data_IF_876667164620
#
_entry.id   IF_876667164620
#
_cell.length_a   1.000
_cell.length_b   1.000
_cell.length_c   1.000
_cell.angle_alpha   90.00
_cell.angle_beta   90.00
_cell.angle_gamma   90.00
#
_symmetry.space_group_name_H-M   'P 1'
#
loop_
_entity.id
_entity.type
_entity.pdbx_description
1 polymer ?
#
# COMPACT_ATOMS: atom_id res chain seq x y z
N UNK A 1 -22.83 -11.83 12.99
CA UNK A 1 -21.89 -12.43 12.68
C UNK A 1 -22.73 -14.20 12.98
N UNK A 2 -23.39 -14.55 11.89
CA UNK A 2 -24.21 -16.34 11.83
C UNK A 2 -23.11 -16.94 12.07
N UNK A 3 -23.66 -17.73 13.54
CA UNK A 3 -23.14 -19.06 14.27
C UNK A 3 -21.73 -18.92 14.46
N UNK A 4 -20.51 -18.27 14.25
CA UNK A 4 -19.22 -18.15 14.80
C UNK A 4 -18.36 -19.25 14.18
N UNK A 5 -18.70 -19.39 12.90
CA UNK A 5 -17.85 -20.76 12.34
C UNK A 5 -16.88 -19.61 11.69
N UNK A 6 -15.70 -20.94 11.90
CA UNK A 6 -14.57 -20.39 11.51
C UNK A 6 -14.28 -20.28 9.59
N UNK A 7 -14.76 -19.32 9.07
CA UNK A 7 -14.23 -19.66 7.53
C UNK A 7 -13.23 -20.26 7.11
N UNK A 8 -13.02 -21.26 6.54
CA UNK A 8 -12.16 -21.95 5.77
C UNK A 8 -12.63 -21.59 3.87
N UNK A 9 -11.71 -21.03 3.25
CA UNK A 9 -11.83 -20.49 1.72
C UNK A 9 -11.90 -22.41 1.39
N UNK A 10 -12.54 -22.68 0.50
CA UNK A 10 -12.54 -23.43 -0.86
C UNK A 10 -11.45 -23.76 -1.51
N UNK A 11 -10.54 -22.68 -2.07
CA UNK A 11 -9.32 -22.65 -2.63
C UNK A 11 -8.16 -22.52 -1.89
N UNK A 12 -7.51 -23.42 -1.62
CA UNK A 12 -6.22 -23.60 -1.31
C UNK A 12 -4.69 -23.19 -2.09
N UNK A 13 -4.10 -22.33 -1.76
CA UNK A 13 -2.47 -22.13 -2.88
C UNK A 13 -1.50 -23.14 -2.46
N UNK A 14 -0.86 -22.86 -3.58
CA UNK A 14 0.66 -23.41 -3.14
C UNK A 14 1.34 -23.09 -1.97
N UNK A 15 2.20 -23.54 -1.25
CA UNK A 15 2.79 -22.96 -0.43
C UNK A 15 4.09 -24.10 -0.19
N UNK A 16 5.14 -23.43 0.31
CA UNK A 16 6.49 -23.89 0.76
C UNK A 16 6.77 -23.80 2.06
N UNK A 17 5.58 -23.55 2.86
CA UNK A 17 6.24 -23.64 4.35
C UNK A 17 5.02 -24.77 4.85
N UNK A 18 5.57 -24.99 6.38
CA UNK A 18 4.64 -26.16 7.67
C UNK A 18 3.08 -25.47 7.92
N UNK A 19 3.62 -24.19 7.82
CA UNK A 19 2.07 -23.41 8.31
C UNK A 19 0.92 -23.24 6.92
N UNK A 20 1.33 -23.84 5.56
CA UNK A 20 0.17 -24.06 4.92
C UNK A 20 -0.23 -22.18 4.21
N UNK A 21 0.82 -21.42 4.73
CA UNK A 21 0.84 -20.12 3.75
C UNK A 21 1.07 -19.95 2.62
N UNK A 22 0.10 -18.84 1.72
CA UNK A 22 0.19 -19.07 0.54
C UNK A 22 1.44 -18.48 0.04
N UNK A 23 2.16 -19.30 -1.04
CA UNK A 23 3.27 -18.54 -1.62
C UNK A 23 3.05 -17.52 -2.71
N UNK A 24 3.37 -15.83 -2.54
CA UNK A 24 3.58 -14.80 -3.53
C UNK A 24 3.53 -15.43 -5.13
N UNK A 25 3.65 -15.01 -6.16
CA UNK A 25 3.63 -15.20 -7.27
C UNK A 25 4.73 -13.91 -7.84
N UNK A 26 6.28 -14.32 -7.68
CA UNK A 26 7.24 -13.33 -8.09
C UNK A 26 7.31 -12.48 -9.18
N UNK A 27 6.39 -12.98 -10.49
CA UNK A 27 5.69 -12.39 -12.04
C UNK A 27 5.00 -11.70 -11.42
N UNK A 28 3.92 -11.77 -10.71
CA UNK A 28 3.27 -10.89 -10.50
C UNK A 28 3.42 -9.49 -9.41
N UNK A 29 4.21 -8.98 -9.23
CA UNK A 29 4.67 -7.97 -8.31
C UNK A 29 4.56 -7.05 -9.44
N UNK A 30 4.25 -5.77 -8.50
CA UNK A 30 4.51 -4.29 -9.17
C UNK A 30 5.73 -4.29 -9.63
N UNK A 31 5.90 -3.78 -10.90
CA UNK A 31 7.33 -3.20 -11.70
C UNK A 31 7.65 -1.63 -11.01
N UNK A 32 6.31 -1.07 -11.03
CA UNK A 32 6.67 0.50 -10.48
C UNK A 32 5.33 0.85 -9.64
N UNK A 33 5.75 1.98 -8.77
CA UNK A 33 4.58 2.63 -7.91
C UNK A 33 3.74 3.29 -8.63
N UNK A 34 2.36 2.79 -8.62
CA UNK A 34 1.29 3.41 -8.94
C UNK A 34 0.51 4.42 -8.02
N UNK A 35 0.47 5.36 -8.57
CA UNK A 35 -0.95 6.52 -7.95
C UNK A 35 -1.61 6.65 -8.47
N UNK A 36 -3.15 7.71 -8.29
CA UNK A 36 -3.40 7.29 -6.58
C UNK A 36 -3.27 6.32 -5.73
N UNK A 37 -2.74 6.60 -4.18
CA UNK A 37 -2.68 5.74 -2.94
C UNK A 37 -4.42 6.39 -2.62
N UNK A 38 -4.98 5.02 -2.47
CA UNK A 38 -6.85 5.12 -2.19
C UNK A 38 -6.46 3.84 -1.29
N UNK A 39 -7.32 4.62 0.19
CA UNK A 39 -7.26 3.41 0.66
C UNK A 39 -8.59 2.30 0.97
N UNK A 40 -8.45 1.26 1.60
CA UNK A 40 -9.79 0.96 1.10
C UNK A 40 -11.33 1.15 2.70
N UNK A 41 -12.15 1.16 2.18
CA UNK A 41 -13.46 2.12 3.07
C UNK A 41 -13.47 3.55 3.31
N UNK A 42 -12.54 3.74 2.64
CA UNK A 42 -12.87 5.52 3.49
C UNK A 42 -12.98 6.16 1.80
N UNK A 43 -13.37 6.07 0.77
CA UNK A 43 -13.49 6.22 -0.43
C UNK A 43 -14.58 5.78 -0.73
N UNK A 44 -16.40 5.57 -0.12
CA UNK A 44 -17.52 4.83 -0.52
C UNK A 44 -17.48 4.86 -2.01
N UNK A 45 -17.46 6.38 -2.88
CA UNK A 45 -17.55 6.51 -3.73
C UNK A 45 -16.49 6.92 -4.77
N UNK A 46 -15.24 6.44 -4.59
CA UNK A 46 -14.81 6.06 -5.41
C UNK A 46 -14.21 4.65 -6.45
N UNK A 47 -15.09 4.68 -7.23
CA UNK A 47 -16.22 2.98 -7.75
C UNK A 47 -14.89 2.60 -8.49
N UNK A 48 -13.65 2.95 -9.17
CA UNK A 48 -13.47 2.42 -9.91
C UNK A 48 -11.44 3.00 -10.53
N UNK A 49 -10.90 2.35 -9.71
CA UNK A 49 -9.02 2.60 -10.13
C UNK A 49 -9.37 2.67 -11.89
N UNK A 50 -10.09 1.53 -12.27
CA UNK A 50 -9.45 1.55 -13.52
C UNK A 50 -8.62 0.67 -14.22
N UNK A 51 -8.22 -0.06 -13.04
CA UNK A 51 -6.59 -0.88 -13.60
C UNK A 51 -5.97 -0.40 -13.15
N UNK A 52 -5.46 0.70 -12.53
CA UNK A 52 -4.31 1.72 -12.62
C UNK A 52 -4.51 2.24 -10.50
N UNK A 53 -3.31 2.38 -10.38
CA UNK A 53 -2.95 3.30 -8.72
C UNK A 53 -2.90 1.64 -7.87
N UNK A 54 -2.87 2.39 -6.60
CA UNK A 54 -2.50 1.53 -5.65
C UNK A 54 -3.22 1.75 -4.69
N UNK A 55 -4.51 0.29 -4.16
CA UNK A 55 -5.01 0.25 -3.02
C UNK A 55 -4.70 -0.41 -1.67
N UNK A 56 -4.90 0.45 -0.63
CA UNK A 56 -3.56 0.07 0.58
C UNK A 56 -4.98 -0.03 1.69
N UNK A 57 -4.55 -0.98 2.77
CA UNK A 57 -5.42 -1.37 3.90
C UNK A 57 -4.84 -0.61 5.31
N UNK A 58 -3.96 0.41 5.26
CA UNK A 58 -3.23 1.49 6.51
C UNK A 58 -4.52 1.97 7.15
N UNK A 59 -5.44 1.29 7.86
CA UNK A 59 -6.98 1.78 8.43
C UNK A 59 -7.04 1.37 9.17
N UNK A 60 -8.34 1.49 9.92
CA UNK A 60 -8.64 0.57 10.75
C UNK A 60 -9.70 -0.80 10.53
N UNK A 61 -9.07 -1.93 11.20
CA UNK A 61 -9.04 -3.62 10.41
C UNK A 61 -10.60 -3.55 10.16
N UNK A 62 -11.80 -3.18 10.89
CA UNK A 62 -13.14 -3.29 11.21
C UNK A 62 -13.71 -2.87 9.93
N UNK A 63 -13.16 -1.56 8.93
CA UNK A 63 -13.53 -1.79 7.79
C UNK A 63 -13.14 -2.58 6.61
N UNK A 64 -12.13 -3.41 6.97
CA UNK A 64 -11.51 -4.40 5.76
C UNK A 64 -12.03 -5.54 5.89
N UNK A 65 -12.30 -6.19 7.53
CA UNK A 65 -12.41 -7.60 8.38
C UNK A 65 -13.07 -8.60 7.26
N UNK A 66 -14.11 -7.89 6.51
CA UNK A 66 -14.82 -8.99 5.45
C UNK A 66 -14.26 -9.22 4.66
N UNK A 67 -12.66 -8.71 4.20
CA UNK A 67 -12.62 -9.04 2.73
C UNK A 67 -12.28 -10.77 2.50
N UNK A 68 -11.82 -10.94 3.81
CA UNK A 68 -10.99 -12.50 3.55
C UNK A 68 -12.21 -13.43 3.47
N UNK A 69 -13.64 -13.06 3.90
CA UNK A 69 -14.47 -13.98 3.16
C UNK A 69 -15.22 -13.70 1.96
N UNK A 70 -15.11 -12.17 1.62
CA UNK A 70 -15.48 -11.62 0.37
C UNK A 70 -14.43 -11.03 -0.42
N UNK A 71 -13.29 -11.54 -0.67
CA UNK A 71 -12.67 -11.10 -1.85
C UNK A 71 -12.71 -9.93 -2.72
N UNK A 72 -13.82 -10.35 -3.72
CA UNK A 72 -14.38 -9.64 -4.44
C UNK A 72 -14.87 -7.93 -4.12
N UNK A 73 -14.71 -7.87 -2.53
CA UNK A 73 -15.28 -6.56 -2.11
C UNK A 73 -13.84 -5.90 -2.70
N UNK A 74 -12.44 -6.43 -3.21
CA UNK A 74 -11.50 -5.89 -3.55
C UNK A 74 -11.28 -5.19 -5.11
N UNK A 75 -11.81 -6.17 -5.58
CA UNK A 75 -11.77 -6.14 -7.29
C UNK A 75 -12.80 -5.45 -7.59
N UNK A 76 -13.78 -4.85 -6.62
CA UNK A 76 -14.65 -3.40 -7.06
C UNK A 76 -14.02 -2.36 -7.28
N UNK A 77 -12.91 -2.21 -6.50
CA UNK A 77 -11.85 -0.94 -6.92
C UNK A 77 -11.05 -1.10 -7.96
N UNK A 78 -10.92 -2.16 -8.92
CA UNK A 78 -10.43 -2.54 -9.84
C UNK A 78 -8.42 -1.27 -9.81
N UNK A 79 -8.23 -1.69 -8.36
CA UNK A 79 -6.74 -1.39 -8.65
C UNK A 79 -6.19 -1.76 -9.35
N UNK A 80 -4.71 -1.26 -10.19
CA UNK A 80 -3.51 -2.04 -10.82
C UNK A 80 -2.56 -2.86 -9.54
N UNK A 81 -2.46 -2.27 -8.11
CA UNK A 81 -1.90 -2.88 -7.25
C UNK A 81 -2.40 -2.52 -6.28
N UNK A 82 -2.26 -3.57 -5.04
CA UNK A 82 -2.67 -3.53 -3.81
C UNK A 82 -1.12 -3.78 -2.93
N UNK A 83 -1.16 -3.24 -1.78
CA UNK A 83 -0.54 -3.17 -0.81
C UNK A 83 -1.38 -4.61 0.43
N UNK A 84 -0.51 -5.08 0.92
CA UNK A 84 -1.28 -6.75 1.23
C UNK A 84 -1.92 -5.96 2.71
N UNK A 85 -3.41 -6.86 3.04
CA UNK A 85 -4.31 -6.40 4.00
C UNK A 85 -3.21 -6.02 5.76
N UNK A 86 -3.34 -4.50 6.07
CA UNK A 86 -2.37 -4.69 7.21
C UNK A 86 -3.19 -4.98 8.42
N UNK A 87 -3.60 -5.87 8.77
CA UNK A 87 -4.08 -6.86 10.35
C UNK A 87 -3.25 -6.07 11.52
N UNK A 88 -3.99 -5.64 12.07
CA UNK A 88 -2.83 -5.27 13.04
C UNK A 88 -2.22 -6.13 14.07
N UNK A 89 -1.11 -6.34 14.12
CA UNK A 89 -0.46 -6.90 14.84
C UNK A 89 0.43 -6.52 15.80
N UNK A 90 0.56 -6.14 16.91
CA UNK A 90 1.05 -5.62 18.38
C UNK A 90 1.76 -6.51 18.83
N UNK A 91 3.04 -6.35 19.63
CA UNK A 91 3.48 -7.07 20.82
C UNK A 91 2.49 -8.23 21.54
N UNK A 92 1.72 -7.34 22.42
CA UNK A 92 0.82 -8.23 23.24
C UNK A 92 -0.41 -9.10 22.00
N UNK A 93 -0.02 -9.51 20.60
CA UNK A 93 -0.95 -9.99 19.97
C UNK A 93 -0.21 -11.35 20.28
N UNK A 94 -1.15 -12.75 20.49
CA UNK A 94 -0.73 -14.19 20.65
C UNK A 94 -0.21 -14.44 19.57
N UNK A 95 0.59 -15.62 19.92
CA UNK A 95 0.99 -16.07 18.20
C UNK A 95 0.17 -16.88 17.29
N UNK A 96 -0.93 -17.17 18.08
CA UNK A 96 -1.63 -17.93 17.01
C UNK A 96 -2.79 -17.25 16.45
N UNK A 97 -3.21 -16.03 17.23
CA UNK A 97 -4.33 -14.88 16.22
C UNK A 97 -2.77 -14.20 15.21
N UNK A 98 -1.53 -14.09 15.30
CA UNK A 98 -0.82 -13.16 14.57
C UNK A 98 -0.73 -14.61 13.22
N UNK A 99 -0.61 -15.86 13.83
CA UNK A 99 -0.25 -16.76 12.34
C UNK A 99 -1.92 -16.63 11.32
N UNK A 100 -3.04 -16.14 12.05
CA UNK A 100 -4.07 -16.55 11.56
C UNK A 100 -4.24 -15.48 10.44
N UNK A 101 -3.91 -14.01 11.40
CA UNK A 101 -3.94 -12.49 10.73
C UNK A 101 -2.64 -12.81 9.47
N UNK A 102 -1.72 -13.38 9.63
CA UNK A 102 -0.80 -13.53 8.21
C UNK A 102 -1.15 -14.87 7.45
N UNK A 103 -2.23 -15.32 7.49
CA UNK A 103 -2.35 -16.77 6.26
C UNK A 103 -3.57 -15.76 5.78
N UNK A 104 -4.51 -14.79 6.13
CA UNK A 104 -5.36 -13.89 6.08
C UNK A 104 -4.84 -12.94 4.56
N UNK A 105 -3.95 -12.50 5.27
CA UNK A 105 -3.49 -11.39 4.37
C UNK A 105 -2.74 -11.85 3.25
N UNK A 106 -1.88 -12.68 3.07
CA UNK A 106 -1.29 -13.41 2.21
C UNK A 106 -2.16 -14.58 0.97
N UNK A 107 -3.76 -14.78 1.90
CA UNK A 107 -4.26 -15.09 1.05
C UNK A 107 -5.01 -14.54 -0.06
N UNK A 108 -5.39 -13.38 0.27
CA UNK A 108 -5.99 -12.30 -0.03
C UNK A 108 -4.92 -11.79 -1.26
N UNK A 109 -4.03 -11.85 -0.76
CA UNK A 109 -2.65 -11.15 -1.53
C UNK A 109 -2.53 -11.96 -2.92
N UNK A 110 -2.34 -13.17 -2.67
CA UNK A 110 -2.63 -14.57 -3.43
C UNK A 110 -3.61 -14.13 -4.35
N UNK A 111 -4.68 -14.42 -3.98
CA UNK A 111 -6.16 -14.22 -4.73
C UNK A 111 -6.39 -13.21 -5.99
N UNK A 112 -5.67 -12.19 -5.27
CA UNK A 112 -5.60 -11.09 -6.19
C UNK A 112 -4.49 -11.23 -7.36
N UNK A 113 -3.38 -11.76 -7.00
CA UNK A 113 -2.27 -12.15 -7.67
C UNK A 113 -3.03 -13.04 -8.79
N UNK A 114 -3.66 -13.72 -8.26
CA UNK A 114 -4.57 -15.09 -9.64
C UNK A 114 -5.65 -14.10 -10.23
N UNK A 115 -5.69 -12.59 -10.00
CA UNK A 115 -6.77 -11.88 -11.11
C UNK A 115 -5.73 -10.68 -11.60
N UNK A 116 -4.31 -11.10 -11.77
CA UNK A 116 -3.22 -10.26 -12.44
C UNK A 116 -2.99 -9.03 -11.60
N UNK A 117 -3.85 -8.77 -10.30
CA UNK A 117 -3.74 -7.49 -9.49
C UNK A 117 -1.86 -7.80 -8.70
N UNK A 118 -1.07 -6.59 -9.36
CA UNK A 118 0.31 -6.62 -8.96
C UNK A 118 -0.07 -6.13 -6.86
N UNK A 119 1.17 -6.87 -6.07
CA UNK A 119 0.80 -7.05 -4.66
C UNK A 119 2.37 -6.43 -4.36
N UNK A 120 2.46 -5.64 -3.23
CA UNK A 120 3.17 -4.92 -2.34
C UNK A 120 3.32 -5.75 -1.28
N UNK A 121 4.13 -6.38 -0.21
CA UNK A 121 4.20 -7.41 0.85
C UNK A 121 4.48 -6.12 1.62
N UNK A 122 3.31 -5.95 2.56
CA UNK A 122 3.28 -5.19 3.80
C UNK A 122 4.18 -5.69 5.36
N UNK A 123 4.74 -5.06 5.59
CA UNK A 123 5.40 -5.51 6.19
C UNK A 123 6.10 -4.99 8.09
N UNK A 124 4.31 -4.05 7.81
CA UNK A 124 4.07 -3.30 9.04
C UNK A 124 3.27 -4.75 10.00
N UNK A 125 4.13 -5.46 10.48
CA UNK A 125 4.43 -5.97 12.02
C UNK A 125 4.75 -5.75 13.05
N UNK A 126 4.24 -6.50 14.31
CA UNK A 126 5.37 -5.97 15.53
C UNK A 126 6.94 -6.96 15.23
N UNK A 127 7.44 -6.65 15.80
CA UNK A 127 9.40 -7.51 15.35
C UNK A 127 8.75 -8.81 15.96
N UNK A 128 7.79 -9.56 16.70
CA UNK A 128 8.14 -11.08 16.79
C UNK A 128 7.38 -11.69 15.63
N UNK A 129 6.70 -11.16 14.53
CA UNK A 129 6.36 -11.64 13.74
C UNK A 129 6.87 -11.69 12.52
N UNK A 130 8.43 -11.04 12.46
CA UNK A 130 8.90 -10.78 11.08
C UNK A 130 8.71 -12.08 10.22
N UNK A 131 9.56 -12.79 10.94
CA UNK A 131 10.34 -14.94 10.24
C UNK A 131 8.47 -15.23 9.72
N UNK A 132 7.81 -14.90 10.36
CA UNK A 132 6.18 -15.17 10.51
C UNK A 132 5.64 -14.64 8.48
N UNK A 133 6.17 -12.95 8.75
CA UNK A 133 5.15 -12.36 7.64
C UNK A 133 5.92 -12.55 6.42
N UNK A 134 6.92 -13.36 6.76
CA UNK A 134 8.09 -13.37 5.55
C UNK A 134 7.85 -14.86 4.64
N UNK A 135 6.87 -15.95 5.39
CA UNK A 135 6.54 -17.00 5.15
C UNK A 135 5.85 -17.10 3.56
N UNK A 136 6.18 -17.59 2.70
CA UNK A 136 5.14 -17.45 1.00
C UNK A 136 5.60 -16.20 0.81
N UNK A 137 6.32 -15.50 0.75
CA UNK A 137 7.06 -14.50 0.17
C UNK A 137 8.77 -15.20 -0.62
N UNK A 138 8.66 -15.51 -1.90
CA UNK A 138 9.54 -16.14 -2.60
C UNK A 138 11.03 -15.03 -2.35
N UNK A 139 12.19 -15.92 -2.38
CA UNK A 139 12.83 -15.03 -2.42
C UNK A 139 13.30 -14.49 -3.92
N UNK A 140 14.09 -13.20 -3.82
CA UNK A 140 14.09 -12.25 -5.02
C UNK A 140 12.88 -11.77 -5.26
N UNK A 141 11.69 -11.34 -4.47
CA UNK A 141 10.45 -10.93 -4.23
C UNK A 141 11.15 -9.27 -3.91
N UNK A 142 10.55 -8.18 -4.73
CA UNK A 142 11.01 -6.76 -4.81
C UNK A 142 9.97 -5.84 -4.52
N UNK A 143 8.76 -6.23 -4.10
CA UNK A 143 7.69 -4.79 -4.09
C UNK A 143 7.63 -4.96 -2.25
N UNK A 144 7.78 -3.67 -1.76
CA UNK A 144 7.73 -3.86 0.08
C UNK A 144 7.07 -2.74 0.02
N UNK A 145 5.56 -2.37 1.29
CA UNK A 145 5.25 -1.62 1.62
C UNK A 145 4.95 -1.63 3.11
N UNK A 146 5.98 -0.42 4.07
CA UNK A 146 5.28 -0.06 5.64
C UNK A 146 4.22 1.07 5.78
N UNK A 147 4.26 1.02 7.06
CA UNK A 147 3.92 2.38 7.32
C UNK A 147 4.15 3.18 8.12
N UNK A 148 4.78 4.14 7.68
CA UNK A 148 5.79 5.28 8.69
C UNK A 148 5.18 6.02 9.79
N UNK A 149 5.94 6.03 11.03
CA UNK A 149 5.44 6.17 12.26
C UNK A 149 6.82 6.60 13.01
N UNK A 150 7.39 7.77 13.34
CA UNK A 150 8.43 8.89 13.91
C UNK A 150 8.92 7.97 15.36
N UNK A 151 7.48 7.57 15.88
CA UNK A 151 8.05 6.84 17.16
C UNK A 151 8.72 5.22 17.27
N UNK A 152 8.63 4.92 15.54
CA UNK A 152 9.40 3.71 15.29
C UNK A 152 10.12 3.43 14.10
N UNK A 153 11.08 4.45 14.08
CA UNK A 153 12.29 4.33 13.22
C UNK A 153 12.90 3.56 13.06
N UNK A 154 13.46 2.93 14.38
CA UNK A 154 14.03 1.62 14.50
C UNK A 154 13.75 0.40 13.68
N UNK A 155 12.03 0.49 13.94
CA UNK A 155 11.25 -0.53 13.07
C UNK A 155 11.20 -0.52 11.16
N UNK A 156 11.39 0.81 11.53
CA UNK A 156 11.03 0.93 9.55
C UNK A 156 12.57 0.48 9.08
N UNK A 157 13.89 1.32 9.56
CA UNK A 157 15.04 0.74 9.16
C UNK A 157 15.38 -0.43 9.06
N UNK A 158 14.99 -1.56 10.58
CA UNK A 158 14.80 -3.02 10.24
C UNK A 158 13.96 -3.93 9.17
N UNK A 159 13.07 -3.02 8.91
CA UNK A 159 12.04 -3.63 7.67
C UNK A 159 12.68 -3.30 6.24
N UNK A 160 13.44 -1.94 6.23
CA UNK A 160 14.10 -2.14 4.97
C UNK A 160 14.84 -2.83 4.90
N UNK A 161 15.67 -3.13 6.02
CA UNK A 161 16.87 -4.44 5.40
C UNK A 161 16.49 -5.54 5.50
N UNK A 162 14.56 -6.03 5.84
CA UNK A 162 13.96 -7.61 5.56
C UNK A 162 13.96 -7.21 4.25
N UNK A 163 13.65 -6.00 3.68
CA UNK A 163 13.30 -5.84 2.52
C UNK A 163 14.21 -5.93 1.10
N UNK A 164 15.54 -5.84 1.64
CA UNK A 164 16.51 -5.95 1.01
C UNK A 164 17.45 -6.78 1.16
N UNK A 165 17.18 -7.75 1.68
CA UNK A 165 17.62 -9.25 2.55
C UNK A 165 17.06 -9.65 1.42
N UNK A 166 15.65 -9.91 1.62
CA UNK A 166 14.50 -10.69 0.77
C UNK A 166 14.46 -10.90 -1.03
N UNK A 167 15.11 -9.42 -1.13
CA UNK A 167 15.28 -8.65 -3.11
C UNK A 167 16.25 -9.52 -3.25
N UNK A 168 17.43 -10.02 -2.16
CA UNK A 168 18.41 -10.82 -2.72
C UNK A 168 19.23 -10.26 -4.13
N UNK A 169 19.68 -8.85 -4.16
CA UNK A 169 20.55 -8.59 -4.48
C UNK A 169 19.68 -7.63 -5.97
N UNK A 170 18.43 -8.02 -6.23
CA UNK A 170 17.45 -7.16 -7.06
C UNK A 170 17.33 -6.05 -6.45
N UNK A 171 17.50 -5.17 -7.41
CA UNK A 171 16.52 -3.82 -7.18
C UNK A 171 15.22 -4.05 -6.83
N UNK A 172 15.22 -3.25 -5.53
CA UNK A 172 13.59 -3.44 -5.16
C UNK A 172 12.73 -2.43 -4.33
N UNK A 173 11.63 -1.94 -4.17
CA UNK A 173 11.05 -0.91 -4.13
C UNK A 173 10.47 -1.01 -2.71
N UNK A 174 10.16 0.02 -1.88
CA UNK A 174 9.69 -0.03 -0.72
C UNK A 174 9.01 1.11 -0.31
N UNK A 175 7.64 1.30 -0.35
CA UNK A 175 7.35 2.03 -0.08
C UNK A 175 6.68 2.36 1.41
N UNK A 176 6.67 3.67 1.78
CA UNK A 176 6.20 4.10 3.10
C UNK A 176 5.24 5.00 3.51
N UNK A 177 4.08 5.05 3.96
CA UNK A 177 2.76 5.17 4.00
C UNK A 177 2.59 6.56 5.23
N UNK A 178 3.08 7.89 5.31
CA UNK A 178 2.98 8.55 6.25
C UNK A 178 4.02 8.87 7.37
N UNK A 179 3.49 9.34 8.28
CA UNK A 179 4.78 8.94 9.31
C UNK A 179 5.53 10.47 9.46
N UNK A 180 5.25 11.44 8.61
CA UNK A 180 5.48 13.34 8.66
C UNK A 180 6.78 13.30 7.83
N UNK A 181 7.71 14.44 8.57
CA UNK A 181 8.34 14.93 7.57
C UNK A 181 9.74 13.82 8.24
N UNK A 182 10.12 13.61 9.20
CA UNK A 182 11.37 12.87 9.81
C UNK A 182 11.24 11.47 8.62
N UNK A 183 10.08 10.70 8.86
CA UNK A 183 9.84 9.78 7.79
C UNK A 183 10.43 9.87 6.58
N UNK A 184 9.44 11.46 5.85
CA UNK A 184 9.82 11.28 4.37
C UNK A 184 11.05 11.83 4.19
N UNK A 185 11.87 12.73 5.69
CA UNK A 185 13.15 12.75 4.93
C UNK A 185 13.91 11.15 5.25
N UNK A 186 13.95 10.85 6.06
CA UNK A 186 14.65 9.29 5.92
C UNK A 186 14.62 8.50 4.88
N UNK A 187 13.19 8.34 4.19
CA UNK A 187 12.61 7.74 2.80
C UNK A 187 13.80 8.38 2.20
N UNK A 188 13.92 9.99 2.01
CA UNK A 188 14.60 10.56 1.39
C UNK A 188 16.18 9.94 0.81
N UNK A 189 16.78 10.14 2.18
CA UNK A 189 17.87 9.50 2.27
C UNK A 189 18.10 8.11 2.22
N UNK A 190 17.40 7.15 2.46
CA UNK A 190 17.64 5.43 1.94
C UNK A 190 16.78 5.23 0.71
N UNK A 191 16.52 6.31 -0.18
CA UNK A 191 16.21 5.64 -1.77
C UNK A 191 14.73 5.02 -1.15
N UNK A 192 13.87 4.92 -0.53
CA UNK A 192 12.56 4.93 -0.71
C UNK A 192 11.13 6.10 -0.61
N UNK A 193 10.30 5.11 -1.12
CA UNK A 193 9.24 6.41 -1.29
C UNK A 193 8.61 6.62 -0.40
N UNK A 194 8.00 7.50 -0.33
CA UNK A 194 7.20 8.13 0.42
C UNK A 194 6.22 8.36 0.10
N UNK A 195 4.82 8.23 0.50
CA UNK A 195 3.24 8.64 0.51
C UNK A 195 3.16 8.76 0.93
N UNK A 196 2.21 10.48 0.89
CA UNK A 196 1.49 10.91 1.27
C UNK A 196 0.30 10.82 1.84
N UNK A 197 -0.42 10.72 2.97
CA UNK A 197 -1.74 10.18 3.67
C UNK A 197 -2.77 11.40 2.68
N UNK A 198 -3.77 10.77 2.18
CA UNK A 198 -4.61 11.78 1.07
C UNK A 198 -5.32 12.75 2.11
N UNK A 199 -5.26 12.08 3.57
CA UNK A 199 -6.03 13.21 4.59
C UNK A 199 -4.94 14.29 4.70
N UNK A 200 -3.88 14.19 4.89
CA UNK A 200 -3.04 15.44 4.53
C UNK A 200 -3.63 16.65 3.85
N UNK A 201 -3.52 15.93 2.46
CA UNK A 201 -3.50 16.74 1.30
C UNK A 201 -5.16 17.03 1.23
N UNK A 202 -5.65 16.71 1.68
CA UNK A 202 -6.92 17.36 1.75
C UNK A 202 -7.55 18.39 3.34
N UNK A 203 -6.79 18.49 4.00
CA UNK A 203 -6.35 19.31 5.70
C UNK A 203 -5.74 20.48 4.45
N UNK A 204 -4.94 20.27 3.73
CA UNK A 204 -4.13 21.01 3.40
C UNK A 204 -4.97 22.13 2.19
N UNK A 205 -5.74 21.54 1.53
CA UNK A 205 -6.90 22.13 0.57
C UNK A 205 -8.13 22.95 1.42
N UNK A 206 -8.48 21.93 2.83
CA UNK A 206 -9.36 23.03 3.49
C UNK A 206 -8.95 24.13 3.91
N UNK A 207 -7.39 24.11 4.32
CA UNK A 207 -7.00 25.18 5.06
C UNK A 207 -7.05 26.64 4.13
N UNK A 208 -6.62 25.87 2.90
CA UNK A 208 -6.21 26.93 1.87
C UNK A 208 -7.58 27.94 1.24
N UNK A 209 -9.14 26.30 1.08
CA UNK A 209 -10.09 27.31 1.19
C UNK A 209 -10.98 28.16 1.91
N UNK A 210 -10.27 27.80 3.70
CA UNK A 210 -10.77 28.83 4.43
C UNK A 210 -9.92 30.09 4.31
N UNK A 211 -8.35 30.16 4.21
CA UNK A 211 -7.79 31.31 4.15
C UNK A 211 -8.32 32.13 2.56
N UNK A 212 -8.79 31.71 1.97
CA UNK A 212 -9.66 32.31 0.69
C UNK A 212 -10.29 33.16 0.85
N UNK A 213 -11.40 32.49 1.50
CA UNK A 213 -12.59 33.08 2.23
C UNK A 213 -12.84 33.88 3.14
N UNK A 214 -11.30 33.73 3.97
CA UNK A 214 -11.21 34.93 4.94
C UNK A 214 -10.49 36.12 4.08
N UNK A 215 -10.20 36.14 3.53
CA UNK A 215 -9.08 37.35 2.43
C UNK A 215 -10.37 37.90 1.53
N UNK A 216 -11.04 37.42 1.33
CA UNK A 216 -12.43 38.05 0.65
C UNK A 216 -12.59 38.49 -1.14
N UNK A 217 -10.71 38.12 -1.79
CA UNK A 217 -10.67 38.48 -3.28
C UNK A 217 -10.23 37.29 -4.25
N UNK A 218 -11.13 36.42 -4.87
CA UNK A 218 -10.83 36.01 -5.71
C UNK A 218 -11.10 36.20 -7.15
N UNK A 219 -9.88 37.20 -7.47
CA UNK A 219 -9.43 37.15 -9.14
C UNK A 219 -9.25 35.46 -9.33
N UNK A 220 -9.56 35.66 -11.00
CA UNK A 220 -9.50 35.09 -12.01
C UNK A 220 -8.08 33.75 -11.66
N UNK A 221 -7.36 34.93 -10.96
CA UNK A 221 -5.27 33.93 -10.97
C UNK A 221 -5.79 33.35 -9.83
N UNK A 222 -6.07 33.77 -8.54
CA UNK A 222 -6.20 33.14 -7.66
C UNK A 222 -7.29 31.62 -7.60
N UNK A 223 -8.52 31.63 -8.61
CA UNK A 223 -8.86 30.27 -8.91
C UNK A 223 -8.13 29.18 -9.79
N UNK A 224 -7.58 29.80 -10.70
CA UNK A 224 -6.35 28.62 -11.55
C UNK A 224 -5.36 28.26 -10.67
N UNK A 225 -4.78 28.98 -9.92
CA UNK A 225 -3.78 28.86 -8.91
C UNK A 225 -4.03 27.72 -8.26
N UNK A 226 -5.44 28.07 -7.29
CA UNK A 226 -5.99 27.08 -6.61
C UNK A 226 -6.36 25.12 -7.25
N UNK A 227 -6.86 25.67 -8.75
CA UNK A 227 -7.16 24.21 -9.11
C UNK A 227 -5.59 23.68 -9.58
N UNK A 228 -4.84 24.40 -10.30
CA UNK A 228 -3.68 23.75 -9.89
C UNK A 228 -2.81 23.35 -9.18
N UNK A 229 -2.76 24.06 -7.68
CA UNK A 229 -2.32 23.43 -6.41
C UNK A 229 -3.33 22.17 -6.12
N UNK A 230 -4.86 22.13 -6.51
CA UNK A 230 -5.15 20.76 -6.15
C UNK A 230 -4.61 19.64 -7.39
N UNK A 231 -5.14 19.81 -8.19
CA UNK A 231 -4.05 18.68 -8.73
C UNK A 231 -2.45 18.32 -8.35
N UNK A 232 -2.31 19.49 -8.20
CA UNK A 232 -0.27 19.24 -8.11
C UNK A 232 -0.71 18.52 -6.41
N UNK A 233 -1.50 18.75 -5.29
CA UNK A 233 -1.53 18.37 -4.65
C UNK A 233 -2.12 16.30 -4.68
N UNK A 234 -2.74 16.25 -5.20
CA UNK A 234 -3.06 14.80 -5.82
C UNK A 234 -1.82 14.27 -6.13
N UNK A 235 -1.50 14.58 -7.22
CA UNK A 235 -0.53 14.30 -8.41
C UNK A 235 1.23 13.63 -7.70
N UNK A 236 0.95 14.60 -6.51
CA UNK A 236 2.12 14.30 -5.34
C UNK A 236 2.22 13.72 -4.43
N UNK A 237 1.04 12.99 -4.41
CA UNK A 237 1.04 11.79 -3.35
C UNK A 237 2.01 11.11 -2.81
N UNK A 238 2.97 10.64 -4.19
CA UNK A 238 4.29 10.44 -3.96
C UNK A 238 5.27 11.06 -4.27
N UNK A 239 6.03 10.70 -2.98
CA UNK A 239 7.25 11.71 -3.22
C UNK A 239 9.04 10.70 -2.83
N UNK A 240 9.67 11.12 -3.49
CA UNK A 240 10.85 10.52 -3.31
C UNK A 240 10.96 9.84 -4.98
N UNK A 241 9.74 9.89 -5.70
CA UNK A 241 10.54 9.33 -7.12
C UNK A 241 11.81 9.30 -7.89
N UNK A 242 12.35 8.10 -7.95
CA UNK A 242 13.67 8.11 -8.68
C UNK A 242 13.51 8.17 -10.21
N UNK A 243 14.53 9.18 -11.21
CA UNK A 243 13.80 9.44 -12.53
C UNK A 243 13.95 8.33 -13.02
N UNK A 244 14.97 6.85 -12.55
CA UNK A 244 14.48 5.78 -13.41
C UNK A 244 12.89 5.11 -13.13
N UNK A 245 12.11 5.56 -11.98
CA UNK A 245 10.88 4.88 -11.65
C UNK A 245 10.33 5.72 -12.73
N UNK A 246 10.32 6.89 -13.23
CA UNK A 246 9.68 7.99 -13.77
C UNK A 246 9.60 7.45 -15.11
N UNK A 247 10.87 6.92 -15.73
CA UNK A 247 11.18 6.44 -16.98
C UNK A 247 10.64 5.13 -17.59
N UNK A 248 10.34 4.26 -16.45
CA UNK A 248 10.16 3.20 -16.38
C UNK A 248 8.11 3.66 -16.56
N UNK A 249 8.03 4.39 -15.73
CA UNK A 249 6.49 4.42 -16.13
C UNK A 249 6.13 5.16 -17.47
N UNK A 250 7.15 6.25 -18.71
CA UNK A 250 6.84 6.35 -19.65
C UNK A 250 7.51 5.04 -20.64
N UNK A 251 7.71 4.01 -20.69
CA UNK A 251 8.19 3.42 -21.69
C UNK A 251 6.70 2.43 -21.52
N UNK A 252 5.96 2.15 -20.93
CA UNK A 252 4.63 1.50 -20.90
C UNK A 252 3.56 2.06 -21.57
N UNK A 253 3.54 3.60 -22.21
CA UNK A 253 2.50 4.19 -22.52
C UNK A 253 2.51 3.42 -23.70
N UNK A 254 1.34 2.63 -23.92
CA UNK A 254 0.91 2.10 -25.68
C UNK A 254 0.62 3.27 -26.53
N UNK A 255 1.69 3.35 -27.50
CA UNK A 255 2.36 3.86 -28.46
C UNK A 255 0.91 4.17 -29.50
N UNK A 256 0.30 5.13 -29.11
CA UNK A 256 -0.89 5.25 -30.00
C UNK A 256 -0.69 5.08 -31.45
N UNK A 257 -1.17 4.34 -32.11
CA UNK A 257 -0.69 4.31 -33.42
C UNK A 257 -1.37 4.99 -34.19
N UNK A 258 -0.73 5.57 -35.29
CA UNK A 258 -0.97 6.70 -36.14
C UNK A 258 -2.15 6.43 -37.00
#
# INVERSE_FOLDING_TARGET
MENGELYIPDCLFPTDNPLEIPCLLSDVQPQYIEIPFYCFGEQARTTNMNGRGTLHFYTDDYRFRSIYEKPEKILKYNPGSIIEPNFSLSNDTPIAFGMQAIYKKRFLARAMQEKGIGVFVDLNVAPKFYKLNLMGVPKGYSSFATRGCTDRLNELQFEYEIAKFVANGNRFRFIVYGGGNVIEQWCKENNAVYVTPIIIIKNKLKAFEKMKDTIGMLDLDAKAKYQELKKTLYDTQVKNFSVEDMLDNMQDFPKLSK
#
